data_IF_952274052203
#
_entry.id   IF_952274052203
#
_cell.length_a   1.000
_cell.length_b   1.000
_cell.length_c   1.000
_cell.angle_alpha   90.00
_cell.angle_beta   90.00
_cell.angle_gamma   90.00
#
_symmetry.space_group_name_H-M   'P 1'
#
loop_
_entity.id
_entity.type
_entity.pdbx_description
1 polymer ?
#
# COMPACT_ATOMS: atom_id res chain seq x y z
N UNK A 1 -2.63 -26.03 -58.74
CA UNK A 1 -2.22 -24.66 -58.48
C UNK A 1 -3.38 -24.33 -57.31
N UNK A 2 -4.54 -24.60 -57.27
CA UNK A 2 -5.48 -24.33 -56.11
C UNK A 2 -4.95 -24.64 -54.86
N UNK A 3 -4.41 -26.01 -55.62
CA UNK A 3 -4.19 -27.17 -53.59
C UNK A 3 -3.18 -26.44 -53.12
N UNK A 4 -2.19 -26.06 -53.81
CA UNK A 4 -1.00 -25.84 -52.72
C UNK A 4 -1.18 -23.92 -52.40
N UNK A 5 -1.89 -23.24 -52.73
CA UNK A 5 -2.38 -21.90 -52.40
C UNK A 5 -3.02 -21.73 -51.42
N UNK A 6 -3.99 -23.12 -50.82
CA UNK A 6 -4.86 -23.15 -50.08
C UNK A 6 -3.74 -23.87 -48.85
N UNK A 7 -3.08 -24.69 -48.89
CA UNK A 7 -2.11 -25.18 -48.10
C UNK A 7 -1.26 -24.15 -47.48
N UNK A 8 -0.75 -23.20 -48.48
CA UNK A 8 0.00 -22.07 -48.14
C UNK A 8 -0.93 -20.99 -47.05
N UNK A 9 -1.94 -20.50 -47.71
CA UNK A 9 -3.14 -20.16 -46.71
C UNK A 9 -2.88 -20.22 -45.17
N UNK A 10 -3.16 -21.67 -45.26
CA UNK A 10 -3.49 -22.19 -43.95
C UNK A 10 -2.15 -22.49 -43.32
N UNK A 11 -1.05 -22.59 -43.81
CA UNK A 11 0.44 -22.52 -43.20
C UNK A 11 0.73 -21.32 -42.57
N UNK A 12 -0.01 -19.85 -43.27
CA UNK A 12 0.18 -18.31 -43.08
C UNK A 12 -0.99 -18.11 -42.18
N UNK A 13 -1.65 -18.56 -41.70
CA UNK A 13 -2.98 -18.23 -40.92
C UNK A 13 -2.51 -19.04 -39.67
N UNK A 14 -2.11 -20.06 -39.61
CA UNK A 14 -1.32 -20.96 -38.46
C UNK A 14 -0.21 -20.12 -37.93
N UNK A 15 0.50 -19.59 -38.57
CA UNK A 15 2.19 -19.35 -37.85
C UNK A 15 1.31 -17.76 -37.46
N UNK A 16 0.17 -16.94 -38.38
CA UNK A 16 -0.06 -15.98 -37.70
C UNK A 16 -0.71 -15.78 -36.08
N UNK A 17 -1.44 -17.03 -36.04
CA UNK A 17 -2.31 -17.15 -34.97
C UNK A 17 -1.35 -17.46 -33.70
N UNK A 18 -0.29 -17.74 -34.20
CA UNK A 18 0.97 -18.98 -33.26
C UNK A 18 2.14 -17.36 -32.83
N UNK A 19 1.94 -16.55 -33.80
CA UNK A 19 2.88 -14.89 -34.05
C UNK A 19 1.92 -14.56 -32.49
N UNK A 20 0.45 -14.48 -32.79
CA UNK A 20 -0.15 -13.04 -31.42
C UNK A 20 -0.49 -13.98 -30.11
N UNK A 21 -0.08 -15.40 -30.50
CA UNK A 21 -0.53 -16.10 -28.56
C UNK A 21 0.65 -16.02 -28.35
N UNK A 22 1.98 -15.40 -28.77
CA UNK A 22 3.37 -15.17 -28.36
C UNK A 22 3.03 -13.71 -27.52
N UNK A 23 2.60 -12.78 -28.02
CA UNK A 23 2.80 -11.46 -27.45
C UNK A 23 1.38 -11.08 -26.22
N UNK A 24 0.56 -12.07 -25.62
CA UNK A 24 0.15 -11.86 -24.94
C UNK A 24 0.76 -12.61 -23.73
N UNK A 25 2.05 -12.19 -23.31
CA UNK A 25 2.52 -12.21 -21.57
C UNK A 25 2.17 -11.41 -20.94
N UNK A 26 1.62 -11.62 -19.63
CA UNK A 26 1.17 -10.85 -18.88
C UNK A 26 2.60 -10.73 -18.34
N UNK A 27 2.32 -9.06 -18.28
CA UNK A 27 3.45 -8.87 -17.96
C UNK A 27 3.71 -9.02 -16.02
N UNK A 28 4.59 -10.02 -16.11
CA UNK A 28 4.67 -10.44 -14.57
C UNK A 28 4.99 -8.94 -12.79
N UNK A 29 4.98 -8.53 -14.24
CA UNK A 29 5.36 -6.83 -12.91
C UNK A 29 4.31 -5.93 -12.75
N UNK A 30 3.26 -6.32 -13.58
CA UNK A 30 1.78 -5.51 -13.30
C UNK A 30 0.87 -5.77 -12.03
N UNK A 31 1.09 -5.14 -10.53
CA UNK A 31 0.51 -5.17 -9.77
C UNK A 31 -1.05 -5.23 -10.12
N UNK A 32 -2.31 -6.41 -9.69
CA UNK A 32 -3.62 -5.64 -10.06
C UNK A 32 -3.38 -4.47 -9.39
N UNK A 33 -4.83 -3.94 -10.15
CA UNK A 33 -4.98 -2.27 -9.87
C UNK A 33 -5.45 -2.24 -8.29
N UNK A 34 -6.54 -2.96 -7.66
CA UNK A 34 -6.49 -2.81 -6.62
C UNK A 34 -5.68 -2.98 -5.40
N UNK A 35 -4.50 -3.78 -5.78
CA UNK A 35 -3.65 -3.68 -5.09
C UNK A 35 -2.81 -2.07 -4.94
N UNK A 36 -2.23 -2.19 -5.94
CA UNK A 36 -2.01 -0.54 -6.23
C UNK A 36 -2.77 1.16 -5.25
N UNK A 37 -4.04 0.67 -5.86
CA UNK A 37 -4.81 1.46 -4.76
C UNK A 37 -4.60 1.62 -3.51
N UNK A 38 -4.54 -0.21 -3.09
CA UNK A 38 -4.72 0.04 -1.28
C UNK A 38 -2.97 0.56 -0.99
N UNK A 39 -1.99 0.23 -1.87
CA UNK A 39 -0.84 0.53 -1.41
C UNK A 39 -0.62 1.83 -1.13
N UNK A 40 -0.88 3.01 -2.51
CA UNK A 40 -0.95 4.26 -2.25
C UNK A 40 -1.64 4.87 -1.26
N UNK A 41 -3.15 4.17 -0.93
CA UNK A 41 -3.78 4.43 0.42
C UNK A 41 -2.99 4.22 1.58
N UNK A 42 -2.20 3.20 1.74
CA UNK A 42 -0.91 3.15 2.82
C UNK A 42 -0.33 4.02 2.60
N UNK A 43 0.30 4.37 1.59
CA UNK A 43 1.62 5.84 1.41
C UNK A 43 1.16 6.60 1.84
N UNK A 44 -0.67 7.37 1.29
CA UNK A 44 -0.83 8.10 2.40
C UNK A 44 -1.08 8.32 3.84
N UNK A 45 -1.55 7.18 4.56
CA UNK A 45 -1.64 7.21 5.94
C UNK A 45 -0.47 7.34 6.75
N UNK A 46 0.28 6.90 6.15
CA UNK A 46 1.67 5.96 7.21
C UNK A 46 2.82 6.36 6.79
N UNK A 47 2.96 6.71 5.35
CA UNK A 47 4.54 6.73 5.25
C UNK A 47 4.98 7.98 5.20
N UNK A 48 5.96 8.90 5.89
CA UNK A 48 5.99 10.38 5.99
C UNK A 48 7.52 10.38 6.48
N UNK A 49 8.81 10.45 6.02
CA UNK A 49 10.21 10.53 6.82
C UNK A 49 10.05 12.03 7.32
N UNK A 50 9.50 13.01 6.79
CA UNK A 50 9.71 14.28 7.51
C UNK A 50 8.69 14.68 8.64
N UNK A 51 7.78 13.29 9.18
CA UNK A 51 6.44 13.61 10.01
C UNK A 51 7.02 13.96 10.95
N UNK A 52 6.87 14.80 12.32
CA UNK A 52 6.93 15.16 13.42
C UNK A 52 5.47 15.66 14.44
N UNK A 53 5.90 15.42 15.66
CA UNK A 53 4.20 15.15 16.73
C UNK A 53 3.65 16.43 16.58
N UNK A 54 4.07 18.22 15.85
CA UNK A 54 3.59 18.84 15.98
C UNK A 54 2.81 19.18 14.45
N UNK A 55 2.49 17.98 13.98
CA UNK A 55 2.55 18.59 12.31
C UNK A 55 1.19 17.61 12.28
N UNK A 56 0.83 16.80 13.03
CA UNK A 56 -0.55 15.79 12.74
C UNK A 56 -1.65 16.30 12.36
N UNK A 57 -2.02 17.57 12.73
CA UNK A 57 -3.27 18.23 11.83
C UNK A 57 -3.09 18.80 10.86
N UNK A 58 -2.08 19.13 10.36
CA UNK A 58 -1.66 19.57 9.26
C UNK A 58 -1.70 18.47 8.30
N UNK A 59 -1.01 17.66 8.58
CA UNK A 59 -0.54 16.45 7.44
C UNK A 59 -1.81 15.55 7.35
N UNK A 60 -2.63 15.10 8.22
CA UNK A 60 -3.81 14.26 8.49
C UNK A 60 -4.36 15.18 7.33
N UNK A 61 -4.87 16.24 7.44
CA UNK A 61 -5.43 17.22 7.15
C UNK A 61 -5.39 17.90 5.96
N UNK A 62 -3.82 18.16 5.29
CA UNK A 62 -3.67 18.37 3.72
C UNK A 62 -3.67 16.97 2.88
N UNK A 63 -3.79 15.77 4.07
CA UNK A 63 -3.66 14.03 3.19
C UNK A 63 -5.28 13.71 2.44
N UNK A 64 -5.81 14.42 3.16
CA UNK A 64 -7.47 13.67 3.79
C UNK A 64 -7.61 13.05 3.77
N UNK A 65 -6.69 12.20 5.36
CA UNK A 65 -6.97 11.00 6.33
C UNK A 65 -8.02 11.00 6.78
N UNK A 66 -9.24 10.16 6.50
CA UNK A 66 -10.39 10.29 7.58
C UNK A 66 -10.66 8.47 8.01
N UNK A 67 -11.72 8.24 8.84
CA UNK A 67 -12.57 6.76 9.15
C UNK A 67 -12.77 6.71 8.00
N UNK A 68 -12.36 5.71 7.33
CA UNK A 68 -12.79 5.34 5.77
C UNK A 68 -13.01 6.02 4.65
N UNK A 69 -14.50 6.00 3.88
CA UNK A 69 -14.79 6.89 3.05
C UNK A 69 -15.70 7.91 3.59
N UNK A 70 -15.45 8.14 4.62
CA UNK A 70 -16.43 9.50 5.60
C UNK A 70 -15.53 10.97 5.62
N UNK A 71 -16.35 11.80 5.87
CA UNK A 71 -15.25 13.04 6.77
C UNK A 71 -15.01 13.19 7.90
N UNK A 72 -15.83 11.70 8.36
CA UNK A 72 -14.99 11.71 10.40
C UNK A 72 -13.97 11.61 10.28
N UNK A 73 -13.05 12.50 11.35
CA UNK A 73 -11.61 12.08 11.74
C UNK A 73 -11.73 10.59 12.09
N UNK A 74 -10.08 10.38 11.69
CA UNK A 74 -9.73 9.25 12.22
C UNK A 74 -9.08 9.55 13.30
N UNK A 75 -9.59 8.30 14.00
CA UNK A 75 -9.85 8.10 15.83
C UNK A 75 -8.09 7.97 16.13
N UNK A 76 -6.87 7.37 15.36
CA UNK A 76 -5.69 7.23 15.34
C UNK A 76 -5.40 6.69 14.04
N UNK A 77 -4.33 7.64 13.75
CA UNK A 77 -3.18 7.37 12.80
C UNK A 77 -1.70 7.66 12.66
N UNK A 78 -0.78 6.42 12.80
CA UNK A 78 0.36 6.45 13.00
C UNK A 78 1.41 6.55 12.02
N UNK A 79 2.04 7.51 11.10
CA UNK A 79 2.77 7.84 10.56
C UNK A 79 4.83 7.00 10.93
N UNK A 80 4.75 6.30 9.96
CA UNK A 80 6.18 5.48 9.77
C UNK A 80 7.17 7.05 9.34
N UNK A 81 8.52 6.76 9.94
CA UNK A 81 9.15 8.02 9.46
C UNK A 81 10.38 7.04 8.89
N UNK A 82 10.44 6.45 7.57
CA UNK A 82 11.02 5.90 6.89
C UNK A 82 10.56 6.56 5.54
N UNK A 83 11.41 5.30 4.48
CA UNK A 83 11.20 6.23 2.97
C UNK A 83 10.10 4.77 2.45
N UNK A 84 9.20 4.96 1.52
CA UNK A 84 8.36 3.66 1.22
C UNK A 84 9.15 2.46 1.41
N UNK A 85 10.74 2.36 0.80
CA UNK A 85 11.33 1.26 0.20
C UNK A 85 12.01 0.61 1.51
N UNK A 86 11.95 1.32 2.53
CA UNK A 86 12.10 0.32 3.72
C UNK A 86 10.77 -0.03 4.40
N UNK A 87 9.77 0.46 4.07
CA UNK A 87 8.45 0.02 5.01
C UNK A 87 7.86 -0.91 3.89
N UNK A 88 8.51 -1.06 2.65
CA UNK A 88 8.16 -2.19 1.56
C UNK A 88 8.31 -3.34 1.92
N UNK A 89 10.32 -3.37 2.23
CA UNK A 89 10.84 -4.07 2.35
C UNK A 89 10.44 -5.43 3.92
N UNK A 90 9.43 -4.51 4.42
CA UNK A 90 8.37 -5.56 5.81
C UNK A 90 7.86 -6.90 5.26
N UNK A 91 7.20 -6.20 4.04
CA UNK A 91 6.68 -7.47 3.10
C UNK A 91 7.21 -8.66 2.39
N UNK A 92 8.70 -8.35 2.75
CA UNK A 92 9.80 -9.16 1.94
C UNK A 92 10.82 -9.90 3.35
N UNK A 93 12.01 -9.78 3.14
CA UNK A 93 12.94 -10.02 3.48
C UNK A 93 13.37 -9.35 5.14
N UNK A 94 13.02 -8.02 5.86
CA UNK A 94 12.53 -7.02 6.21
C UNK A 94 11.97 -7.42 7.43
N UNK A 95 10.63 -8.29 7.17
CA UNK A 95 9.87 -8.67 8.30
C UNK A 95 9.51 -10.31 8.33
N UNK A 96 8.66 -10.41 9.30
CA UNK A 96 8.57 -12.17 9.81
C UNK A 96 7.07 -12.34 9.75
N UNK A 97 6.53 -13.32 9.34
CA UNK A 97 5.06 -13.78 9.39
C UNK A 97 4.15 -13.81 10.69
N UNK A 98 2.84 -12.98 10.92
CA UNK A 98 2.36 -12.82 12.58
C UNK A 98 1.18 -13.42 12.17
N UNK A 99 0.72 -13.93 10.90
CA UNK A 99 -0.46 -14.59 11.05
C UNK A 99 -1.37 -14.23 9.90
N UNK A 100 -2.24 -14.79 9.15
CA UNK A 100 -2.93 -14.27 7.89
C UNK A 100 -1.74 -13.89 6.75
N UNK A 101 -2.30 -12.51 6.46
CA UNK A 101 -1.55 -11.70 5.51
C UNK A 101 -0.48 -10.56 6.47
N UNK A 102 -0.55 -10.66 7.56
CA UNK A 102 0.20 -9.78 8.62
C UNK A 102 1.58 -10.06 8.98
N UNK A 103 2.48 -8.90 8.75
CA UNK A 103 4.07 -8.90 8.84
C UNK A 103 4.75 -8.07 9.73
N UNK A 104 5.56 -8.68 10.63
CA UNK A 104 5.74 -7.74 11.79
C UNK A 104 7.14 -7.68 11.56
N UNK A 105 7.74 -6.44 11.59
CA UNK A 105 9.11 -5.53 11.38
C UNK A 105 10.51 -6.57 11.97
N UNK A 106 11.28 -6.90 11.48
CA UNK A 106 12.57 -7.62 12.76
C UNK A 106 13.08 -6.50 13.24
N UNK A 107 13.33 -4.88 12.52
CA UNK A 107 14.11 -4.22 13.12
C UNK A 107 12.62 -3.13 13.54
N UNK A 108 13.13 -1.99 14.41
CA UNK A 108 12.34 -0.94 15.01
C UNK A 108 12.21 0.06 13.94
N UNK A 109 11.11 0.63 13.61
CA UNK A 109 10.90 2.49 12.97
C UNK A 109 10.62 3.20 14.10
N UNK A 110 10.73 4.34 14.10
CA UNK A 110 10.61 5.83 14.52
C UNK A 110 9.25 5.97 13.64
N UNK A 111 8.32 6.28 14.99
CA UNK A 111 7.14 6.56 14.42
C UNK A 111 6.56 7.53 14.99
N UNK A 112 5.68 8.65 14.47
CA UNK A 112 4.57 9.21 15.54
C UNK A 112 3.18 8.75 15.08
N UNK A 113 2.65 8.56 16.59
CA UNK A 113 1.21 8.22 16.76
C UNK A 113 0.54 9.66 16.88
N UNK A 114 -0.77 9.96 15.61
CA UNK A 114 -1.59 11.07 16.12
C UNK A 114 -2.69 10.15 16.52
N UNK A 115 -2.94 10.79 17.85
CA UNK A 115 -4.19 10.65 18.38
C UNK A 115 -5.15 11.45 18.68
N UNK A 116 -6.17 11.37 18.11
CA UNK A 116 -7.50 12.46 18.07
C UNK A 116 -7.82 13.10 19.38
N UNK A 117 -8.02 14.14 19.66
CA UNK A 117 -7.89 15.30 20.90
C UNK A 117 -9.77 15.48 20.93
N UNK A 118 -9.86 16.63 19.75
CA UNK A 118 -10.87 17.09 19.70
C UNK A 118 -11.39 17.50 18.14
N UNK A 119 -12.47 17.61 17.95
CA UNK A 119 -13.18 17.29 16.17
C UNK A 119 -13.97 15.88 16.36
N UNK A 120 -15.00 16.08 15.56
CA UNK A 120 -16.00 15.00 14.83
C UNK A 120 -15.46 14.86 13.13
N UNK A 121 -14.88 15.55 12.53
CA UNK A 121 -15.04 16.10 11.08
C UNK A 121 -13.99 17.25 10.98
N UNK A 122 -13.41 16.50 9.95
CA UNK A 122 -12.64 17.76 8.89
C UNK A 122 -13.16 18.81 8.87
N UNK A 123 -12.69 20.16 8.28
CA UNK A 123 -11.44 20.41 8.80
C UNK A 123 -11.35 20.33 10.84
N UNK A 124 -11.93 20.09 11.38
CA UNK A 124 -11.66 20.65 12.30
C UNK A 124 -10.92 19.88 13.79
N UNK A 125 -10.66 18.39 13.15
CA UNK A 125 -9.35 17.12 13.49
C UNK A 125 -8.67 17.95 14.20
N UNK A 126 -8.39 17.71 15.49
CA UNK A 126 -7.07 18.05 16.34
C UNK A 126 -6.62 16.97 17.02
N UNK A 127 -5.48 17.00 17.10
CA UNK A 127 -4.73 15.42 16.82
C UNK A 127 -3.20 15.81 17.81
N UNK A 128 -3.08 14.87 19.18
CA UNK A 128 -1.52 14.85 19.64
C UNK A 128 -0.67 13.95 19.56
N UNK A 129 0.17 14.75 18.79
CA UNK A 129 1.10 13.58 18.42
C UNK A 129 2.20 12.96 19.19
N UNK A 130 2.53 12.11 19.32
CA UNK A 130 3.55 11.06 20.60
C UNK A 130 4.81 10.20 19.32
N UNK A 131 5.71 10.64 19.65
CA UNK A 131 7.00 9.99 19.21
C UNK A 131 7.50 8.79 19.52
N UNK A 132 7.47 7.11 18.89
CA UNK A 132 7.97 6.48 19.70
C UNK A 132 8.81 5.05 18.92
N UNK A 133 9.82 4.70 19.14
CA UNK A 133 10.28 3.45 18.26
C UNK A 133 9.84 2.12 19.00
N UNK A 134 9.61 1.13 17.76
CA UNK A 134 8.71 0.04 18.05
C UNK A 134 9.00 -0.96 16.56
N UNK A 135 8.26 -1.90 16.82
CA UNK A 135 8.40 -2.86 15.05
C UNK A 135 6.89 -2.44 14.92
N UNK A 136 6.96 -2.51 13.71
CA UNK A 136 5.68 -2.48 13.26
C UNK A 136 4.86 -3.26 12.90
N UNK A 137 3.85 -3.82 12.58
CA UNK A 137 3.09 -5.15 12.21
C UNK A 137 2.15 -3.87 10.72
N UNK A 138 1.99 -4.60 9.58
CA UNK A 138 1.57 -4.38 8.19
C UNK A 138 0.78 -5.60 7.69
N UNK A 139 -0.46 -5.03 6.95
CA UNK A 139 -0.55 -6.15 5.93
C UNK A 139 -0.53 -6.10 4.67
N UNK A 140 0.03 -6.92 4.13
CA UNK A 140 1.10 -7.35 2.94
C UNK A 140 -0.09 -7.97 2.01
N UNK A 141 -0.14 -7.49 0.69
CA UNK A 141 -0.78 -7.83 -0.58
C UNK A 141 0.43 -8.35 -1.32
N UNK A 142 0.93 -10.17 -1.65
CA UNK A 142 1.83 -9.92 -2.53
C UNK A 142 3.00 -9.10 -1.94
N UNK A 143 3.46 -8.44 -2.20
CA UNK A 143 5.35 -7.66 -1.75
C UNK A 143 5.06 -5.97 -1.37
N UNK A 144 3.75 -5.83 -1.16
CA UNK A 144 3.00 -4.41 -0.92
C UNK A 144 2.55 -4.32 0.44
N UNK A 145 2.77 -3.34 0.97
CA UNK A 145 1.76 -3.20 2.87
C UNK A 145 0.56 -2.24 2.36
N UNK A 146 -0.54 -2.76 2.62
CA UNK A 146 -1.86 -2.44 2.42
C UNK A 146 -2.60 -1.85 3.26
N UNK A 147 -1.88 -1.84 4.92
CA UNK A 147 -2.62 -1.70 5.90
C UNK A 147 -1.86 -1.93 7.16
N UNK A 148 -1.51 -1.22 8.23
CA UNK A 148 -0.93 -1.01 8.96
C UNK A 148 -1.92 -1.12 10.43
N UNK A 149 -1.33 -2.25 11.09
CA UNK A 149 -2.25 -2.54 12.40
C UNK A 149 -1.84 -1.92 13.42
N UNK A 150 -0.88 -1.69 13.96
CA UNK A 150 -0.81 -0.65 14.90
C UNK A 150 -2.07 0.70 15.42
N UNK A 151 -2.65 0.86 14.50
CA UNK A 151 -4.12 1.91 14.78
C UNK A 151 -4.87 1.46 15.09
N UNK A 152 -5.13 -0.26 15.34
CA UNK A 152 -6.54 -0.80 16.05
C UNK A 152 -5.96 -0.97 17.41
N UNK A 153 -5.03 -0.55 17.83
CA UNK A 153 -4.92 -0.63 18.88
C UNK A 153 -4.90 0.62 19.95
N UNK A 154 -6.38 0.98 20.14
CA UNK A 154 -6.61 1.52 21.37
C UNK A 154 -5.96 0.60 22.85
N UNK A 155 -4.72 1.44 23.32
CA UNK A 155 -4.55 1.61 24.73
C UNK A 155 -5.28 2.73 25.50
#
# INVERSE_FOLDING_TARGET
MGLEYSVAKFRLLLAVVLLVALCATPSADAQPAEVKARYQHFLNQHVFGGMNEKQCDSVIGKRGITQGDTNNCKETNTFILATQEQVRAVCQEGGKPKGGNLYESTKPFPVITCRLQSGGRQPKCKYRGQKSTRTITVGCAQTWPVHYDGDDLII
#
